data_IF_097020212985
#
_entry.id   IF_097020212985
#
_cell.length_a   1.000
_cell.length_b   1.000
_cell.length_c   1.000
_cell.angle_alpha   90.00
_cell.angle_beta   90.00
_cell.angle_gamma   90.00
#
_symmetry.space_group_name_H-M   'P 1'
#
loop_
_entity.id
_entity.type
_entity.pdbx_description
1 polymer ?
#
# COMPACT_ATOMS: atom_id res chain seq x y z
N UNK A 1 23.58 25.73 -1.02
CA UNK A 1 22.37 26.39 -0.46
C UNK A 1 22.51 27.03 0.82
N UNK A 2 21.96 27.36 1.62
CA UNK A 2 21.48 27.94 2.97
C UNK A 2 21.17 26.64 3.92
N UNK A 3 21.15 26.32 4.89
CA UNK A 3 20.86 25.25 5.61
C UNK A 3 19.08 25.17 5.77
N UNK A 4 18.50 24.07 6.09
CA UNK A 4 17.47 24.16 6.07
C UNK A 4 16.95 23.72 7.14
N UNK A 5 17.34 23.16 7.99
CA UNK A 5 17.43 22.27 8.89
C UNK A 5 16.78 22.82 10.15
N UNK A 6 17.15 24.06 10.41
CA UNK A 6 16.48 25.09 11.77
C UNK A 6 14.70 25.46 11.65
N UNK A 7 14.93 26.04 10.07
CA UNK A 7 13.25 26.91 10.05
C UNK A 7 12.23 25.26 9.55
N UNK A 8 12.50 24.24 9.08
CA UNK A 8 12.43 23.34 9.20
C UNK A 8 11.47 22.62 9.66
N UNK A 9 12.40 22.43 11.46
CA UNK A 9 12.31 21.72 12.85
C UNK A 9 11.14 22.43 13.59
N UNK A 10 11.83 23.73 13.60
CA UNK A 10 10.83 24.91 14.51
C UNK A 10 9.85 24.70 13.68
N UNK A 11 9.47 24.81 12.61
CA UNK A 11 7.39 25.13 12.15
C UNK A 11 7.23 23.07 12.07
N UNK A 12 7.88 22.42 12.06
CA UNK A 12 7.56 20.89 12.23
C UNK A 12 7.53 20.82 13.73
N UNK A 13 7.77 21.52 14.48
CA UNK A 13 7.24 21.10 16.03
C UNK A 13 6.24 21.96 16.19
N UNK A 14 5.71 23.32 15.59
CA UNK A 14 4.74 23.64 15.87
C UNK A 14 3.32 23.26 15.21
N UNK A 15 3.70 22.66 14.14
CA UNK A 15 2.99 22.27 12.77
C UNK A 15 2.09 20.86 13.10
N UNK A 16 3.36 19.95 13.49
CA UNK A 16 2.93 18.50 12.99
C UNK A 16 1.84 17.73 13.54
N UNK A 17 1.09 16.97 13.00
CA UNK A 17 -0.18 16.40 13.21
C UNK A 17 0.06 15.79 14.47
N UNK A 18 -1.40 15.24 15.29
CA UNK A 18 -1.27 14.57 16.49
C UNK A 18 -1.63 13.31 15.99
N UNK A 19 -1.24 12.50 15.55
CA UNK A 19 -1.71 11.46 14.90
C UNK A 19 -1.27 9.82 15.58
N UNK A 20 -2.26 9.00 15.88
CA UNK A 20 -2.31 7.90 16.93
C UNK A 20 -0.66 7.29 16.62
N UNK A 21 -0.53 6.58 15.68
CA UNK A 21 0.76 6.09 15.69
C UNK A 21 2.01 6.91 15.27
N UNK A 22 1.95 8.34 16.20
CA UNK A 22 3.26 9.09 17.03
C UNK A 22 2.98 9.19 18.16
N UNK A 23 2.30 7.92 18.95
CA UNK A 23 2.30 8.61 20.59
C UNK A 23 3.11 7.50 20.89
N UNK A 24 2.84 5.83 20.32
CA UNK A 24 4.21 4.87 20.96
C UNK A 24 5.18 4.77 20.04
N UNK A 25 6.02 5.13 19.77
CA UNK A 25 7.01 4.79 17.97
C UNK A 25 8.15 3.36 18.90
N UNK A 26 7.71 2.15 18.72
CA UNK A 26 8.04 1.31 18.96
C UNK A 26 8.92 1.09 17.70
N UNK A 27 10.37 0.75 16.44
CA UNK A 27 10.63 0.69 15.72
C UNK A 27 9.47 -0.53 14.96
N UNK A 28 9.03 -1.43 15.36
CA UNK A 28 8.07 -2.26 14.69
C UNK A 28 6.62 -1.36 14.73
N UNK A 29 6.25 -0.78 15.14
CA UNK A 29 4.95 0.34 14.98
C UNK A 29 5.63 1.46 14.04
N UNK A 30 6.44 1.58 14.01
CA UNK A 30 7.04 2.42 12.96
C UNK A 30 6.84 1.57 11.21
N UNK A 31 7.60 0.43 11.99
CA UNK A 31 7.35 0.04 10.37
C UNK A 31 6.60 -0.65 9.58
N UNK A 32 5.41 -0.82 10.65
CA UNK A 32 3.80 -0.81 10.86
C UNK A 32 3.29 0.04 9.41
N UNK A 33 3.58 1.11 10.03
CA UNK A 33 3.05 2.48 9.62
C UNK A 33 3.41 2.73 8.78
N UNK A 34 4.36 2.79 8.26
CA UNK A 34 5.14 3.36 7.14
C UNK A 34 5.01 2.40 5.90
N UNK A 35 4.93 1.49 6.11
CA UNK A 35 4.51 -0.03 4.93
C UNK A 35 2.52 0.58 4.67
N UNK A 36 2.38 0.53 5.96
CA UNK A 36 0.53 1.02 5.60
C UNK A 36 0.49 2.40 4.89
N UNK A 37 0.98 2.86 5.11
CA UNK A 37 0.54 4.32 4.70
C UNK A 37 1.39 4.19 3.09
N UNK A 38 2.29 3.10 2.49
CA UNK A 38 2.22 3.34 1.20
C UNK A 38 0.99 3.52 0.20
N UNK A 39 1.30 4.37 -0.79
CA UNK A 39 -0.14 4.50 -1.35
C UNK A 39 -1.49 4.50 -0.11
N UNK A 40 -1.29 4.74 0.58
CA UNK A 40 -3.11 5.10 1.13
C UNK A 40 -2.53 6.22 1.93
N UNK A 41 -3.82 6.61 1.63
CA UNK A 41 -4.09 8.24 2.89
C UNK A 41 -3.79 7.62 4.19
N UNK A 42 -3.36 8.81 5.35
CA UNK A 42 -2.93 9.05 6.39
C UNK A 42 -4.64 8.30 7.49
N UNK A 43 -5.53 9.58 7.01
CA UNK A 43 -7.26 9.38 7.48
C UNK A 43 -7.75 7.72 6.99
N UNK A 44 -7.35 7.37 6.28
CA UNK A 44 -7.70 5.87 5.58
C UNK A 44 -7.18 4.57 6.15
N UNK A 45 -5.78 5.01 6.48
CA UNK A 45 -4.69 3.87 7.05
C UNK A 45 -4.92 3.85 8.33
N UNK A 46 -5.71 4.56 9.75
CA UNK A 46 -5.61 5.34 10.73
C UNK A 46 -6.45 3.84 11.81
N UNK A 47 -7.77 3.70 10.99
CA UNK A 47 -8.35 2.29 11.62
C UNK A 47 -8.11 1.34 11.26
N UNK A 48 -6.73 0.84 10.49
CA UNK A 48 -6.66 -0.47 9.84
C UNK A 48 -5.43 -0.46 10.68
N UNK A 49 -4.24 0.46 11.25
CA UNK A 49 -3.59 0.33 11.97
C UNK A 49 -3.65 0.11 13.54
N UNK A 50 -4.73 0.54 14.00
CA UNK A 50 -5.34 0.07 15.39
C UNK A 50 -5.68 -1.15 16.02
N UNK A 51 -6.60 -1.71 14.59
CA UNK A 51 -7.23 -2.83 14.78
C UNK A 51 -5.39 -3.94 14.26
N UNK A 52 -4.75 -3.35 13.38
CA UNK A 52 -3.82 -4.69 13.03
C UNK A 52 -2.61 -4.66 14.29
N UNK A 53 -2.20 -3.16 15.43
CA UNK A 53 -1.34 -3.24 16.34
C UNK A 53 -2.25 -4.08 17.17
N UNK A 54 -3.63 -3.82 17.39
CA UNK A 54 -4.22 -4.77 18.42
C UNK A 54 -4.01 -6.20 18.08
N UNK A 55 -4.25 -6.75 17.22
CA UNK A 55 -4.20 -8.00 16.58
C UNK A 55 -2.64 -8.68 16.68
N UNK A 56 -2.26 -7.72 16.15
CA UNK A 56 -0.73 -8.08 16.09
C UNK A 56 0.74 -7.18 16.58
N UNK A 57 0.68 -6.92 17.98
CA UNK A 57 1.45 -6.12 18.86
C UNK A 57 3.20 -6.08 18.49
N UNK A 58 3.91 -7.39 17.98
CA UNK A 58 5.38 -7.34 17.84
C UNK A 58 5.41 -8.02 16.52
N UNK A 59 6.64 -8.16 15.82
CA UNK A 59 7.62 -9.26 14.92
C UNK A 59 6.62 -10.20 14.97
N UNK A 60 7.07 -11.12 16.12
CA UNK A 60 6.60 -12.87 16.74
C UNK A 60 5.17 -13.14 16.66
N UNK A 61 4.20 -12.19 16.97
CA UNK A 61 2.50 -12.20 16.61
C UNK A 61 2.12 -12.02 15.02
N UNK A 62 2.93 -11.12 14.64
CA UNK A 62 3.06 -11.36 12.80
C UNK A 62 3.79 -12.25 12.29
N UNK A 63 4.89 -13.03 12.65
CA UNK A 63 5.47 -13.88 11.99
C UNK A 63 3.97 -15.00 12.69
N UNK A 64 3.59 -15.60 13.23
CA UNK A 64 3.13 -16.71 13.71
C UNK A 64 1.50 -16.19 13.08
N UNK A 65 0.90 -15.62 12.98
CA UNK A 65 -0.55 -15.41 12.56
C UNK A 65 -0.77 -16.19 10.92
N UNK A 66 -1.55 -16.65 11.35
CA UNK A 66 -1.81 -17.91 9.75
C UNK A 66 -2.34 -16.91 8.70
N UNK A 67 -1.95 -17.19 7.41
CA UNK A 67 -1.90 -16.34 5.80
C UNK A 67 -3.17 -15.52 5.63
N UNK A 68 -4.37 -16.40 5.43
CA UNK A 68 -5.38 -15.82 5.84
C UNK A 68 -6.23 -14.55 6.53
N UNK A 69 -5.86 -14.88 8.08
CA UNK A 69 -5.90 -13.84 9.29
C UNK A 69 -5.09 -12.65 8.89
N UNK A 70 -4.24 -13.13 8.48
CA UNK A 70 -3.23 -11.89 8.05
C UNK A 70 -3.81 -11.22 7.03
N UNK A 71 -4.10 -11.47 5.83
CA UNK A 71 -4.79 -10.92 4.64
C UNK A 71 -6.26 -10.05 4.97
N UNK A 72 -7.15 -11.15 5.68
CA UNK A 72 -8.03 -10.19 6.06
C UNK A 72 -8.11 -9.11 7.23
N UNK A 73 -6.95 -8.98 8.14
CA UNK A 73 -7.17 -7.61 9.14
C UNK A 73 -6.77 -6.56 7.62
N UNK A 74 -5.82 -6.80 6.71
CA UNK A 74 -5.46 -6.13 5.65
C UNK A 74 -6.39 -5.42 4.64
N UNK A 75 -7.29 -6.60 4.60
CA UNK A 75 -8.74 -6.14 3.90
C UNK A 75 -8.56 -5.07 3.58
N UNK A 76 -9.24 -4.08 2.25
CA UNK A 76 -9.67 -2.48 2.23
C UNK A 76 -8.58 -2.02 2.38
N UNK A 77 -6.81 -1.73 2.06
CA UNK A 77 -5.73 -1.23 2.11
C UNK A 77 -5.44 -1.40 0.81
N UNK A 78 -5.40 -2.68 0.30
CA UNK A 78 -5.36 -2.85 -1.20
C UNK A 78 -3.55 -3.34 -1.00
N UNK A 79 -2.91 -3.78 -2.42
CA UNK A 79 -1.24 -3.95 -2.32
C UNK A 79 -0.89 -5.00 -1.36
N UNK A 80 -1.37 -6.27 -1.03
CA UNK A 80 -1.34 -7.30 -0.26
C UNK A 80 -0.46 -7.54 -0.18
N UNK A 81 1.19 -7.98 -1.59
CA UNK A 81 2.27 -8.44 -1.22
C UNK A 81 2.77 -7.21 -0.03
N UNK A 82 2.61 -6.12 0.31
CA UNK A 82 3.18 -5.56 1.01
C UNK A 82 2.86 -6.55 2.68
N UNK A 83 1.92 -6.51 2.99
CA UNK A 83 1.20 -7.42 4.17
C UNK A 83 2.17 -8.88 4.45
N UNK A 84 2.15 -9.36 2.84
CA UNK A 84 2.65 -10.94 3.27
C UNK A 84 4.50 -10.67 3.00
N UNK A 85 5.19 -9.06 2.67
CA UNK A 85 6.47 -9.35 2.97
C UNK A 85 6.57 -9.03 4.03
N UNK A 86 5.87 -8.39 4.79
CA UNK A 86 5.90 -7.81 6.11
C UNK A 86 5.89 -9.04 7.18
N UNK A 87 5.16 -10.24 7.02
CA UNK A 87 5.04 -11.74 7.60
C UNK A 87 6.55 -12.31 7.28
N UNK A 88 7.01 -12.15 6.20
CA UNK A 88 8.61 -12.97 5.57
C UNK A 88 9.25 -12.06 6.38
N UNK A 89 9.71 -10.72 6.86
CA UNK A 89 10.44 -10.17 7.15
C UNK A 89 10.26 -10.01 8.90
N UNK A 90 9.41 -10.25 9.33
CA UNK A 90 8.62 -10.73 10.80
C UNK A 90 9.34 -11.74 11.14
N UNK A 91 9.23 -12.56 10.26
CA UNK A 91 9.95 -14.50 10.49
C UNK A 91 11.29 -14.06 10.88
N UNK A 92 12.31 -13.50 9.61
CA UNK A 92 13.60 -13.21 9.68
C UNK A 92 13.64 -12.49 10.61
N UNK A 93 13.09 -11.60 11.43
CA UNK A 93 13.43 -10.66 12.49
C UNK A 93 13.34 -11.26 13.82
N UNK A 94 12.43 -12.69 13.88
CA UNK A 94 11.98 -13.83 14.99
C UNK A 94 13.39 -14.07 14.88
N UNK A 95 13.89 -14.86 13.76
CA UNK A 95 15.24 -15.72 13.64
C UNK A 95 16.60 -15.06 13.61
N UNK A 96 16.49 -14.20 13.37
CA UNK A 96 18.01 -13.66 13.19
C UNK A 96 18.34 -12.19 14.67
N UNK A 97 17.30 -11.42 14.92
CA UNK A 97 17.54 -10.53 15.50
C UNK A 97 16.43 -10.75 16.71
N UNK A 98 16.59 -11.72 17.15
CA UNK A 98 15.92 -11.88 18.51
C UNK A 98 14.37 -11.70 18.86
N UNK A 99 14.11 -11.15 17.67
CA UNK A 99 12.41 -10.65 17.70
C UNK A 99 12.47 -8.84 17.23
N UNK A 100 13.48 -8.22 17.57
CA UNK A 100 13.24 -6.37 17.51
C UNK A 100 14.15 -6.61 16.08
N UNK A 101 13.61 -5.50 15.87
CA UNK A 101 14.01 -5.24 14.01
C UNK A 101 15.75 -4.51 14.40
N UNK A 102 16.27 -5.15 13.49
CA UNK A 102 18.29 -4.44 13.76
C UNK A 102 18.04 -2.68 13.40
N UNK A 103 19.27 -2.15 14.38
CA UNK A 103 19.67 -1.20 14.36
C UNK A 103 20.63 -0.57 13.46
N UNK A 104 20.51 -0.86 11.96
CA UNK A 104 21.26 -1.33 11.12
C UNK A 104 20.52 -0.66 9.30
N UNK A 105 20.96 0.63 8.78
CA UNK A 105 20.58 0.16 7.65
C UNK A 105 19.97 -0.48 6.53
N UNK A 106 21.47 -0.94 6.23
CA UNK A 106 21.49 -2.11 5.65
C UNK A 106 21.01 -3.67 6.16
N UNK A 107 20.76 -3.87 7.32
CA UNK A 107 20.29 -4.88 7.70
C UNK A 107 18.55 -4.93 7.43
N UNK A 108 17.68 -3.62 8.04
CA UNK A 108 16.34 -3.06 7.90
C UNK A 108 16.21 -3.47 5.95
N UNK A 109 17.05 -2.99 5.41
CA UNK A 109 16.90 -2.80 3.90
C UNK A 109 16.94 -4.01 3.12
N UNK A 110 17.83 -5.27 4.13
CA UNK A 110 17.96 -6.62 3.52
C UNK A 110 16.18 -6.83 4.01
N UNK A 111 15.63 -7.32 4.53
CA UNK A 111 14.22 -7.35 4.95
C UNK A 111 13.27 -7.65 4.12
N UNK A 112 12.66 -8.33 3.73
CA UNK A 112 11.66 -8.64 2.46
C UNK A 112 10.71 -7.57 2.49
N UNK A 113 11.07 -6.55 1.48
CA UNK A 113 9.72 -5.36 1.34
C UNK A 113 9.90 -3.81 1.89
N UNK A 114 11.19 -4.12 2.13
CA UNK A 114 11.79 -2.93 3.19
C UNK A 114 12.84 -2.57 1.74
N UNK A 115 12.33 -1.00 0.96
CA UNK A 115 13.13 -0.46 0.34
C UNK A 115 14.21 0.42 1.01
N UNK A 116 14.66 1.46 0.35
CA UNK A 116 15.79 2.44 0.35
C UNK A 116 14.69 3.69 1.56
N UNK A 117 13.76 4.00 1.26
CA UNK A 117 12.58 4.87 1.73
C UNK A 117 12.41 4.22 3.45
N UNK A 118 11.52 2.97 3.48
CA UNK A 118 11.59 2.10 4.51
C UNK A 118 12.39 1.84 5.69
N UNK A 119 13.36 1.35 4.73
CA UNK A 119 14.67 1.58 5.86
C UNK A 119 15.48 2.28 6.42
N UNK A 120 15.48 3.87 5.49
CA UNK A 120 15.71 5.19 6.16
C UNK A 120 14.91 5.82 7.14
N UNK A 121 13.35 5.56 6.91
CA UNK A 121 12.49 6.35 7.99
C UNK A 121 12.88 5.69 9.69
N UNK A 122 12.54 3.87 9.48
CA UNK A 122 12.93 3.17 10.74
C UNK A 122 14.11 3.73 11.31
N UNK A 123 15.30 3.33 10.45
CA UNK A 123 16.69 3.90 10.84
C UNK A 123 16.70 5.27 11.70
N UNK A 124 16.19 5.90 11.05
CA UNK A 124 16.58 7.54 11.23
C UNK A 124 15.70 8.17 12.57
N UNK A 125 14.14 7.45 12.42
CA UNK A 125 13.32 7.54 13.57
C UNK A 125 13.39 7.14 14.56
N UNK A 126 13.43 5.55 14.55
CA UNK A 126 13.93 4.51 15.66
C UNK A 126 14.80 4.54 16.54
N UNK A 127 16.26 5.05 15.26
CA UNK A 127 17.27 4.45 16.01
C UNK A 127 17.88 5.78 15.94
N UNK A 128 17.80 6.75 15.19
CA UNK A 128 18.74 8.15 15.00
C UNK A 128 20.00 8.05 14.20
N UNK A 129 19.68 7.24 13.31
CA UNK A 129 20.62 6.96 12.57
C UNK A 129 20.62 8.08 11.28
N UNK A 130 21.87 8.28 11.18
CA UNK A 130 21.84 9.82 9.74
C UNK A 130 21.39 9.36 8.68
N UNK A 131 20.34 8.27 7.83
CA UNK A 131 19.83 8.56 6.60
C UNK A 131 18.75 8.81 6.29
N UNK A 132 18.76 9.64 5.07
CA UNK A 132 17.38 10.04 4.34
C UNK A 132 16.51 9.06 4.26
N UNK A 133 14.95 9.51 4.04
CA UNK A 133 13.86 8.52 3.98
C UNK A 133 13.00 9.35 2.89
N UNK A 134 13.45 9.19 1.97
CA UNK A 134 13.03 9.77 0.53
C UNK A 134 11.80 9.30 -0.01
N UNK A 135 10.69 9.58 0.05
CA UNK A 135 9.62 9.47 -0.49
C UNK A 135 9.23 10.60 -1.58
N UNK A 136 8.04 10.34 -2.40
CA UNK A 136 7.22 10.80 -3.06
C UNK A 136 7.15 12.67 -2.39
N UNK A 137 6.92 13.09 -1.72
CA UNK A 137 7.01 14.09 -0.77
C UNK A 137 7.76 15.01 -0.75
N UNK A 138 9.20 14.19 -0.44
CA UNK A 138 10.53 14.60 0.16
C UNK A 138 11.29 14.87 -1.53
N UNK A 139 10.91 13.94 -2.42
CA UNK A 139 11.36 14.64 -3.44
C UNK A 139 10.53 15.78 -4.21
N UNK A 140 9.67 15.89 -4.21
CA UNK A 140 8.99 17.09 -4.68
C UNK A 140 9.14 18.21 -4.00
N UNK A 141 9.60 18.39 -2.75
CA UNK A 141 9.72 19.29 -1.72
C UNK A 141 10.99 19.80 -2.62
N UNK A 142 12.45 18.94 -2.82
CA UNK A 142 13.54 19.47 -3.19
C UNK A 142 13.70 19.85 -4.30
N UNK A 143 12.55 18.82 -5.21
CA UNK A 143 12.37 19.49 -6.78
C UNK A 143 12.04 21.04 -6.66
N UNK A 144 11.46 21.67 -6.21
CA UNK A 144 11.04 22.43 -5.79
C UNK A 144 12.19 23.92 -5.00
N UNK A 145 12.31 23.22 -4.18
CA UNK A 145 13.75 23.80 -3.65
C UNK A 145 15.10 24.21 -4.18
N UNK A 146 14.90 23.32 -5.11
CA UNK A 146 16.58 23.29 -5.91
C UNK A 146 15.83 24.31 -7.65
N UNK A 147 14.27 23.94 -7.50
CA UNK A 147 13.98 25.08 -8.94
C UNK A 147 14.64 23.21 -10.23
N UNK A 148 14.66 22.10 -9.46
CA UNK A 148 14.89 21.58 -10.41
C UNK A 148 13.93 20.48 -11.20
N UNK A 149 13.83 20.63 -12.80
CA UNK A 149 13.10 20.29 -13.86
C UNK A 149 13.66 18.46 -14.13
N UNK A 150 14.78 17.73 -13.47
CA UNK A 150 14.74 17.00 -13.84
C UNK A 150 13.53 15.79 -13.47
N UNK A 151 13.66 14.48 -14.57
CA UNK A 151 12.36 13.77 -14.08
C UNK A 151 12.61 13.20 -12.87
N UNK A 152 11.91 13.18 -11.56
CA UNK A 152 11.83 12.71 -10.90
C UNK A 152 11.10 11.22 -10.09
N UNK A 153 11.10 10.47 -11.44
CA UNK A 153 11.07 8.90 -11.96
C UNK A 153 12.47 8.41 -11.80
N UNK A 154 12.99 9.14 -12.45
CA UNK A 154 14.47 8.46 -12.88
C UNK A 154 15.36 7.69 -11.92
N UNK A 155 16.27 7.09 -11.77
CA UNK A 155 16.54 6.27 -10.89
C UNK A 155 18.13 7.45 -10.51
N UNK A 156 18.90 7.86 -11.16
CA UNK A 156 19.44 8.88 -11.49
C UNK A 156 19.30 10.27 -10.44
N UNK A 157 18.20 10.77 -10.77
CA UNK A 157 17.65 12.07 -10.09
C UNK A 157 17.14 11.37 -8.69
N UNK A 158 16.57 10.39 -8.65
CA UNK A 158 16.39 9.78 -6.82
C UNK A 158 17.66 10.04 -6.23
N UNK A 159 18.61 9.44 -6.85
CA UNK A 159 19.94 9.03 -6.23
C UNK A 159 20.46 10.62 -6.05
N UNK A 160 20.03 11.56 -6.73
CA UNK A 160 21.01 12.86 -6.49
C UNK A 160 20.09 14.04 -5.46
N UNK A 161 18.96 13.60 -5.09
CA UNK A 161 17.89 14.34 -4.60
C UNK A 161 18.26 13.29 -3.15
N UNK A 162 18.61 11.84 -3.25
CA UNK A 162 19.10 11.06 -2.02
C UNK A 162 20.72 11.87 -1.03
N UNK A 163 21.24 12.29 -1.77
CA UNK A 163 22.53 13.23 -1.59
C UNK A 163 21.93 14.54 -1.07
N UNK A 164 21.50 15.46 -1.75
CA UNK A 164 20.96 16.33 -1.20
C UNK A 164 20.48 16.51 -0.03
N UNK A 165 19.85 15.75 0.31
CA UNK A 165 18.64 15.74 1.46
C UNK A 165 19.58 15.06 2.65
N UNK A 166 20.21 14.32 2.58
CA UNK A 166 21.19 14.07 3.31
C UNK A 166 22.68 15.27 3.45
N UNK A 167 23.07 15.71 2.85
CA UNK A 167 23.93 16.97 3.04
C UNK A 167 23.04 18.00 3.69
N UNK A 168 21.91 17.82 4.09
CA UNK A 168 20.59 19.41 4.71
C UNK A 168 20.33 18.34 6.13
N UNK A 169 21.00 16.65 6.10
CA UNK A 169 20.35 16.21 7.58
C UNK A 169 20.69 17.12 8.63
N UNK A 170 20.82 17.38 9.60
CA UNK A 170 21.22 17.52 11.09
C UNK A 170 21.63 16.36 11.53
N UNK A 171 22.77 15.59 12.42
CA UNK A 171 22.96 14.36 12.41
C UNK A 171 22.69 14.22 13.82
N UNK A 172 22.39 15.61 14.44
CA UNK A 172 21.92 14.99 16.12
C UNK A 172 20.35 14.65 16.18
N UNK A 173 19.61 15.48 14.66
CA UNK A 173 18.12 14.93 14.83
C UNK A 173 17.74 14.71 13.41
N UNK A 174 17.92 13.43 12.78
CA UNK A 174 17.76 12.87 11.59
C UNK A 174 16.20 11.96 11.39
N UNK A 175 16.16 11.70 12.61
CA UNK A 175 14.21 11.48 12.35
C UNK A 175 13.37 12.46 11.87
N UNK A 176 13.16 13.08 13.65
CA UNK A 176 12.44 14.71 13.41
C UNK A 176 12.86 15.50 12.17
N UNK A 177 13.64 15.46 11.53
CA UNK A 177 14.44 15.90 10.40
C UNK A 177 13.55 15.18 8.76
N UNK A 178 13.52 14.34 8.94
CA UNK A 178 12.85 13.22 7.74
C UNK A 178 11.18 13.59 8.44
N UNK A 179 11.01 13.05 9.22
CA UNK A 179 9.33 13.29 9.61
C UNK A 179 8.68 15.01 9.52
N UNK A 180 9.80 16.06 9.55
CA UNK A 180 9.61 17.24 9.33
C UNK A 180 9.17 17.42 7.62
N UNK A 181 10.31 17.00 6.49
CA UNK A 181 10.14 16.96 5.41
C UNK A 181 9.18 16.17 4.85
N UNK A 182 8.71 15.06 5.13
CA UNK A 182 7.53 14.34 5.10
C UNK A 182 6.07 15.38 5.05
N UNK A 183 6.15 15.75 6.76
CA UNK A 183 4.78 16.92 6.87
C UNK A 183 4.58 17.67 6.22
N UNK A 184 5.87 19.01 5.88
CA UNK A 184 5.76 19.41 4.98
C UNK A 184 5.21 19.08 3.54
N UNK A 185 5.77 17.85 2.94
CA UNK A 185 4.78 18.06 1.90
C UNK A 185 3.41 17.17 1.98
N UNK A 186 3.15 16.95 2.81
CA UNK A 186 1.99 16.82 2.90
C UNK A 186 1.07 17.76 3.09
N UNK A 187 1.24 19.09 3.99
CA UNK A 187 0.63 20.14 4.51
C UNK A 187 0.77 21.26 4.21
N UNK A 188 1.78 21.58 3.14
CA UNK A 188 2.31 22.89 2.85
C UNK A 188 2.57 22.98 1.59
N UNK A 189 3.62 22.06 1.22
CA UNK A 189 4.40 21.84 -0.62
C UNK A 189 3.42 20.56 -1.41
N UNK A 190 2.51 20.44 -1.13
CA UNK A 190 1.01 20.00 -1.92
C UNK A 190 1.32 19.85 -3.36
N UNK A 191 0.58 18.33 -3.87
CA UNK A 191 1.03 18.21 -5.16
C UNK A 191 -0.41 19.71 -5.87
N UNK A 192 0.08 19.52 -6.99
CA UNK A 192 -0.55 20.97 -7.74
C UNK A 192 0.15 22.36 -7.20
N UNK A 193 -1.01 23.26 -6.81
CA UNK A 193 -0.74 24.43 -6.49
C UNK A 193 -0.24 24.80 -4.81
N UNK A 194 1.14 24.71 -4.15
CA UNK A 194 1.76 24.99 -3.39
C UNK A 194 0.83 25.95 -2.05
N UNK A 195 1.36 25.84 -0.89
CA UNK A 195 1.09 26.99 -0.08
C UNK A 195 1.85 27.82 0.70
N UNK A 196 2.85 28.78 -0.81
CA UNK A 196 4.58 28.69 -0.46
C UNK A 196 4.45 29.98 0.47
N UNK A 197 3.35 30.88 0.51
CA UNK A 197 3.54 31.78 1.76
C UNK A 197 3.08 31.09 3.08
N UNK A 198 2.62 29.96 3.18
CA UNK A 198 2.81 29.74 4.40
C UNK A 198 4.25 28.54 4.73
N UNK A 199 4.97 28.67 3.91
CA UNK A 199 5.98 27.53 3.71
C UNK A 199 7.20 27.94 4.83
N UNK A 200 7.88 27.19 6.07
CA UNK A 200 9.41 28.36 6.46
C UNK A 200 10.58 28.16 5.96
N UNK A 201 10.47 27.96 4.39
CA UNK A 201 11.32 27.52 3.55
C UNK A 201 11.33 29.00 1.89
N UNK A 202 9.95 29.38 2.57
CA UNK A 202 9.70 30.17 1.48
C UNK A 202 10.65 30.74 0.60
N UNK A 203 11.65 31.75 1.84
CA UNK A 203 12.32 32.40 1.06
C UNK A 203 13.94 31.68 0.68
N UNK A 204 14.00 30.43 0.57
CA UNK A 204 15.38 29.27 0.60
C UNK A 204 14.64 28.86 -1.03
N UNK A 205 13.78 29.27 -1.36
CA UNK A 205 13.04 28.37 -1.84
C UNK A 205 13.13 28.90 -3.26
N UNK A 206 13.99 28.04 -4.09
CA UNK A 206 14.28 28.67 -5.76
C UNK A 206 13.38 28.40 -6.55
N UNK A 207 12.34 27.72 -6.66
CA UNK A 207 11.40 27.05 -7.36
C UNK A 207 10.24 28.13 -7.08
N UNK A 208 10.12 28.67 -5.70
CA UNK A 208 9.20 29.80 -5.31
C UNK A 208 9.23 30.98 -6.28
N UNK A 209 10.80 31.27 -5.64
CA UNK A 209 11.19 32.86 -6.08
C UNK A 209 11.23 32.54 -8.14
N UNK A 210 11.50 31.39 -9.16
CA UNK A 210 10.90 31.90 -10.04
C UNK A 210 9.92 31.43 -10.39
N UNK A 211 8.84 31.53 -9.57
CA UNK A 211 7.46 30.94 -10.32
C UNK A 211 6.67 30.00 -10.23
N UNK A 212 8.05 29.19 -10.61
CA UNK A 212 7.42 27.55 -10.95
C UNK A 212 7.01 26.45 -10.17
N UNK A 213 6.97 26.65 -8.79
CA UNK A 213 6.74 25.57 -7.78
C UNK A 213 5.09 24.75 -8.09
N UNK A 214 4.40 25.25 -8.96
CA UNK A 214 3.19 24.66 -9.18
C UNK A 214 3.35 23.60 -10.69
N UNK A 215 4.73 23.89 -11.53
CA UNK A 215 5.12 23.21 -12.50
C UNK A 215 5.79 21.81 -12.06
N UNK A 216 6.53 21.85 -10.64
CA UNK A 216 7.78 21.19 -9.96
C UNK A 216 6.95 20.28 -9.11
N UNK A 217 7.17 19.44 -8.59
CA UNK A 217 8.24 18.14 -9.41
C UNK A 217 7.94 17.47 -11.10
N UNK A 218 8.72 17.53 -12.42
CA UNK A 218 8.49 17.12 -13.01
C UNK A 218 8.30 15.66 -13.48
N UNK A 219 7.23 15.08 -13.96
CA UNK A 219 7.33 13.46 -13.99
C UNK A 219 6.95 12.92 -15.49
N UNK A 220 7.23 12.17 -15.86
CA UNK A 220 6.89 11.51 -17.26
C UNK A 220 5.40 11.05 -17.39
N UNK A 221 4.45 11.64 -18.37
CA UNK A 221 2.90 10.75 -18.42
C UNK A 221 2.95 9.40 -18.23
N UNK A 222 1.84 9.37 -17.70
CA UNK A 222 1.50 7.77 -17.24
C UNK A 222 1.13 7.34 -18.38
N UNK A 223 1.59 5.72 -19.01
CA UNK A 223 1.90 4.81 -19.60
C UNK A 223 0.23 4.20 -19.17
N UNK A 224 0.10 4.17 -21.01
CA UNK A 224 -1.69 3.67 -20.80
C UNK A 224 -1.88 2.37 -20.46
N UNK A 225 -3.22 2.18 -19.55
CA UNK A 225 -3.55 0.56 -18.82
C UNK A 225 -3.98 -0.42 -20.10
N UNK A 226 -3.22 -1.35 -19.68
CA UNK A 226 -4.11 -2.48 -20.63
C UNK A 226 -5.52 -2.65 -20.11
N UNK A 227 -6.32 -3.28 -21.05
CA UNK A 227 -7.68 -3.82 -20.45
C UNK A 227 -7.82 -5.02 -20.66
N UNK A 228 -8.58 -5.32 -19.61
CA UNK A 228 -8.62 -6.63 -19.61
C UNK A 228 -9.97 -7.51 -18.99
N UNK A 229 -10.71 -8.07 -19.88
CA UNK A 229 -11.96 -8.34 -19.87
C UNK A 229 -11.84 -9.58 -18.85
N UNK A 230 -12.82 -9.73 -17.53
CA UNK A 230 -13.12 -10.49 -17.03
C UNK A 230 -14.58 -10.88 -16.61
N UNK A 231 -14.73 -12.29 -16.80
CA UNK A 231 -15.93 -13.35 -16.48
C UNK A 231 -15.79 -13.56 -15.18
N UNK A 232 -17.23 -13.21 -14.48
CA UNK A 232 -17.10 -13.14 -12.91
C UNK A 232 -18.37 -14.11 -13.09
N UNK A 233 -18.19 -15.57 -11.82
CA UNK A 233 -19.41 -16.45 -11.83
C UNK A 233 -20.25 -16.29 -10.50
N UNK A 234 -21.08 -15.34 -10.48
CA UNK A 234 -21.75 -15.32 -8.74
C UNK A 234 -22.66 -16.25 -8.17
N UNK A 235 -22.28 -17.34 -7.81
CA UNK A 235 -23.22 -18.97 -7.98
C UNK A 235 -23.36 -18.93 -6.60
N UNK A 236 -24.65 -19.08 -6.03
CA UNK A 236 -24.82 -19.70 -4.45
C UNK A 236 -25.23 -20.71 -4.27
N UNK A 237 -25.42 -21.35 -2.99
CA UNK A 237 -25.74 -22.58 -3.11
C UNK A 237 -25.84 -22.73 -1.17
N UNK A 238 -26.85 -23.96 -1.31
CA UNK A 238 -27.67 -23.71 0.75
C UNK A 238 -26.20 -23.85 1.48
N UNK A 239 -24.99 -23.69 0.99
CA UNK A 239 -23.58 -23.53 1.31
C UNK A 239 -23.03 -22.70 1.86
N UNK A 240 -23.75 -21.61 0.88
CA UNK A 240 -22.68 -20.10 0.75
C UNK A 240 -22.24 -19.67 -1.04
N UNK A 241 -21.77 -18.72 -1.01
CA UNK A 241 -20.96 -18.68 -2.04
C UNK A 241 -19.96 -19.08 -2.67
N UNK A 242 -19.92 -19.42 -4.29
CA UNK A 242 -18.39 -19.79 -4.51
C UNK A 242 -17.68 -19.05 -4.85
N UNK A 243 -16.24 -19.25 -3.92
CA UNK A 243 -14.97 -19.03 -4.04
C UNK A 243 -13.84 -19.75 -4.59
N UNK A 244 -12.95 -19.24 -5.31
CA UNK A 244 -11.84 -19.30 -5.83
C UNK A 244 -11.08 -18.84 -5.26
N UNK A 245 -9.45 -18.93 -4.84
CA UNK A 245 -8.86 -18.80 -4.51
C UNK A 245 -7.35 -18.59 -5.75
N UNK A 246 -7.20 -17.84 -5.36
CA UNK A 246 -6.07 -16.78 -6.38
C UNK A 246 -4.84 -17.66 -6.29
N UNK A 247 -4.02 -17.67 -7.66
CA UNK A 247 -2.91 -18.14 -7.36
C UNK A 247 -1.80 -17.83 -6.48
N UNK A 248 -0.54 -18.47 -6.08
CA UNK A 248 0.24 -18.06 -5.12
C UNK A 248 1.21 -17.04 -5.25
N UNK A 249 1.24 -16.47 -6.98
CA UNK A 249 1.65 -15.42 -7.33
C UNK A 249 1.04 -14.97 -8.48
N UNK A 250 1.37 -13.36 -9.18
CA UNK A 250 0.39 -12.62 -9.58
C UNK A 250 -0.45 -11.66 -8.86
N UNK A 251 -1.38 -10.78 -9.58
CA UNK A 251 -1.98 -9.73 -9.17
C UNK A 251 -2.82 -10.73 -8.26
N UNK A 252 -3.16 -9.85 -6.78
CA UNK A 252 -4.22 -10.45 -6.27
C UNK A 252 -3.98 -12.23 -5.70
N UNK A 253 -2.59 -12.14 -5.69
CA UNK A 253 -1.82 -13.67 -4.89
C UNK A 253 -2.42 -14.01 -3.55
N UNK A 254 -3.30 -15.21 -3.93
CA UNK A 254 -3.66 -16.08 -2.86
C UNK A 254 -4.72 -15.83 -1.88
N UNK A 255 -5.85 -14.34 -2.78
CA UNK A 255 -6.72 -14.01 -1.94
C UNK A 255 -7.84 -14.93 -2.49
N UNK A 256 -9.08 -14.87 -2.00
CA UNK A 256 -10.22 -15.53 -2.58
C UNK A 256 -11.21 -14.55 -3.09
N UNK A 257 -11.67 -15.19 -4.65
CA UNK A 257 -12.48 -13.85 -5.37
C UNK A 257 -14.10 -15.01 -5.61
N UNK A 258 -14.56 -14.68 -6.17
CA UNK A 258 -16.25 -15.43 -6.90
C UNK A 258 -15.22 -15.78 -7.93
N UNK A 259 -15.35 -17.17 -8.27
CA UNK A 259 -14.97 -18.13 -9.41
C UNK A 259 -14.98 -16.89 -10.83
N UNK A 260 -13.88 -16.75 -11.35
CA UNK A 260 -13.52 -15.53 -12.25
C UNK A 260 -12.67 -16.17 -13.63
N UNK A 261 -12.77 -15.73 -14.74
CA UNK A 261 -11.52 -15.71 -15.62
C UNK A 261 -11.26 -14.81 -16.08
N UNK A 262 -10.04 -14.55 -16.12
CA UNK A 262 -9.46 -13.24 -17.01
C UNK A 262 -9.78 -13.38 -18.24
N UNK A 263 -10.94 -13.35 -19.13
CA UNK A 263 -11.47 -13.64 -20.49
C UNK A 263 -12.97 -12.75 -20.62
N UNK A 264 -13.52 -12.68 -21.64
CA UNK A 264 -15.03 -12.30 -21.79
C UNK A 264 -15.49 -14.43 -22.50
N UNK A 265 -16.18 -14.49 -21.70
CA UNK A 265 -16.79 -15.56 -22.01
C UNK A 265 -17.99 -15.50 -22.04
N UNK A 266 -18.91 -16.49 -22.88
CA UNK A 266 -20.36 -16.16 -22.96
C UNK A 266 -21.07 -17.07 -21.68
N UNK A 267 -22.19 -17.19 -22.14
CA UNK A 267 -23.02 -17.46 -20.63
C UNK A 267 -23.05 -19.23 -21.03
N UNK A 268 -22.69 -20.24 -22.41
CA UNK A 268 -22.32 -21.23 -22.12
C UNK A 268 -21.00 -22.00 -22.20
N UNK A 269 -19.57 -21.10 -22.64
CA UNK A 269 -18.37 -20.80 -21.78
C UNK A 269 -18.72 -20.73 -20.81
N UNK A 270 -19.35 -20.18 -20.24
CA UNK A 270 -19.16 -20.05 -18.66
C UNK A 270 -20.01 -21.04 -17.71
N UNK A 271 -21.05 -21.50 -18.28
CA UNK A 271 -21.87 -22.97 -17.65
C UNK A 271 -20.51 -24.04 -17.98
N UNK A 272 -20.05 -24.48 -19.32
CA UNK A 272 -19.10 -25.06 -19.41
C UNK A 272 -17.66 -25.17 -18.71
N UNK A 273 -17.21 -23.98 -17.93
CA UNK A 273 -16.24 -23.52 -17.31
C UNK A 273 -16.22 -24.13 -15.84
N UNK A 274 -17.69 -23.95 -15.40
CA UNK A 274 -18.90 -24.15 -13.62
C UNK A 274 -18.20 -25.63 -14.22
N UNK A 275 -18.93 -26.47 -14.66
CA UNK A 275 -19.11 -27.86 -14.66
C UNK A 275 -17.33 -28.78 -14.88
N UNK A 276 -16.48 -28.25 -15.73
CA UNK A 276 -15.20 -28.07 -15.59
C UNK A 276 -14.47 -28.20 -13.99
N UNK A 277 -15.49 -27.29 -13.21
CA UNK A 277 -14.56 -27.45 -11.74
C UNK A 277 -15.67 -28.61 -10.52
N UNK A 278 -16.66 -29.29 -11.92
CA UNK A 278 -17.60 -29.95 -11.01
C UNK A 278 -19.10 -29.19 -10.37
N UNK A 279 -18.99 -28.22 -10.64
CA UNK A 279 -20.22 -27.36 -10.23
C UNK A 279 -21.35 -27.23 -11.56
N UNK A 280 -22.57 -27.55 -11.13
CA UNK A 280 -23.83 -27.34 -12.04
C UNK A 280 -24.35 -26.13 -11.83
N UNK A 281 -24.21 -25.46 -12.16
CA UNK A 281 -24.72 -24.36 -12.15
C UNK A 281 -25.98 -23.19 -13.23
N UNK A 282 -27.16 -23.25 -12.59
CA UNK A 282 -28.03 -22.36 -13.02
C UNK A 282 -27.57 -20.86 -13.51
N UNK A 283 -27.75 -20.59 -14.59
CA UNK A 283 -27.13 -18.88 -14.74
C UNK A 283 -28.69 -18.48 -15.14
N UNK A 284 -28.75 -17.31 -14.24
CA UNK A 284 -30.17 -16.59 -13.58
C UNK A 284 -30.02 -15.31 -14.39
N UNK A 285 -29.02 -14.66 -14.15
CA UNK A 285 -29.08 -13.29 -14.37
C UNK A 285 -27.81 -12.75 -14.71
N UNK A 286 -27.36 -11.69 -15.92
CA UNK A 286 -26.46 -11.16 -16.27
C UNK A 286 -25.91 -9.93 -14.73
N UNK A 287 -24.80 -10.00 -14.68
CA UNK A 287 -23.91 -9.37 -13.87
C UNK A 287 -24.12 -7.71 -14.28
N UNK A 288 -24.51 -6.52 -13.74
CA UNK A 288 -24.06 -5.38 -14.16
C UNK A 288 -22.71 -4.98 -14.59
N UNK A 289 -22.20 -4.45 -15.76
CA UNK A 289 -20.79 -4.10 -15.90
C UNK A 289 -20.38 -3.18 -14.95
N UNK A 290 -18.78 -3.71 -14.37
CA UNK A 290 -18.09 -2.90 -13.60
C UNK A 290 -16.81 -2.83 -14.09
N UNK A 291 -15.88 -2.09 -12.85
CA UNK A 291 -14.52 -1.74 -13.29
C UNK A 291 -13.55 -1.37 -12.52
N UNK A 292 -12.19 -2.28 -12.60
CA UNK A 292 -11.78 -2.09 -11.38
C UNK A 292 -9.91 -1.77 -11.99
N UNK A 293 -9.48 -0.54 -11.83
CA UNK A 293 -7.98 -0.33 -12.03
C UNK A 293 -7.03 -0.14 -11.26
N UNK A 294 -5.90 -1.30 -11.76
CA UNK A 294 -5.37 -1.14 -11.03
C UNK A 294 -3.56 -0.47 -11.32
N UNK A 295 -2.81 -1.01 -10.67
CA UNK A 295 -1.37 0.44 -11.22
C UNK A 295 -1.10 -0.02 -12.93
N UNK A 296 -0.97 -0.74 -13.58
CA UNK A 296 -0.87 -1.23 -14.78
C UNK A 296 -2.12 -1.67 -15.67
N UNK A 297 -3.16 -2.29 -14.95
CA UNK A 297 -4.35 -3.09 -16.32
C UNK A 297 -5.65 -2.17 -15.12
N UNK A 298 -6.64 -2.32 -16.36
CA UNK A 298 -8.20 -2.38 -15.91
C UNK A 298 -8.75 -3.41 -16.27
N UNK A 299 -9.52 -3.75 -14.92
CA UNK A 299 -10.48 -5.09 -14.76
C UNK A 299 -11.79 -4.41 -15.82
N UNK A 300 -12.29 -5.06 -17.06
CA UNK A 300 -13.28 -4.95 -17.41
C UNK A 300 -14.24 -6.13 -16.95
N UNK A 301 -15.11 -6.06 -15.36
CA UNK A 301 -16.22 -6.87 -15.44
C UNK A 301 -17.32 -7.05 -15.81
N UNK A 302 -17.88 -8.64 -15.94
CA UNK A 302 -19.34 -8.55 -16.14
C UNK A 302 -19.46 -10.47 -15.77
N UNK A 303 -20.61 -10.88 -16.03
CA UNK A 303 -20.38 -12.23 -15.84
C UNK A 303 -21.91 -12.07 -15.64
N UNK A 304 -22.33 -13.43 -14.91
CA UNK A 304 -23.48 -14.30 -13.96
C UNK A 304 -23.79 -14.34 -12.97
N UNK A 305 -24.54 -14.29 -12.39
CA UNK A 305 -25.64 -14.44 -11.24
C UNK A 305 -26.16 -16.01 -11.64
N UNK A 306 -26.14 -17.16 -10.33
CA UNK A 306 -26.96 -17.81 -10.60
C UNK A 306 -26.64 -19.21 -9.19
N UNK A 307 -27.46 -20.05 -9.25
CA UNK A 307 -27.36 -21.17 -8.41
C UNK A 307 -26.73 -22.56 -8.97
N UNK A 308 -26.37 -23.12 -8.18
CA UNK A 308 -26.15 -24.28 -7.81
C UNK A 308 -26.59 -25.66 -6.39
N UNK A 309 -26.42 -26.48 -6.79
CA UNK A 309 -26.66 -27.94 -5.64
C UNK A 309 -25.25 -27.59 -5.03
N UNK A 310 -24.79 -27.34 -3.82
CA UNK A 310 -23.65 -28.01 -2.85
C UNK A 310 -23.18 -29.29 -3.54
N UNK A 311 -21.92 -28.96 -3.76
CA UNK A 311 -21.17 -30.00 -4.16
C UNK A 311 -19.75 -30.09 -3.60
N UNK A 312 -19.44 -31.26 -3.56
CA UNK A 312 -17.50 -31.44 -3.52
C UNK A 312 -16.92 -30.71 -4.57
N UNK A 313 -16.09 -29.86 -3.92
CA UNK A 313 -15.07 -28.90 -4.79
C UNK A 313 -13.59 -28.85 -5.21
N UNK A 314 -13.05 -28.95 -6.30
CA UNK A 314 -11.45 -29.31 -6.17
C UNK A 314 -10.86 -27.82 -5.36
N UNK A 315 -9.02 -28.38 -5.20
CA UNK A 315 -8.70 -27.71 -4.26
C UNK A 315 -8.52 -26.41 -5.00
N UNK A 316 -8.97 -25.17 -3.87
CA UNK A 316 -8.54 -24.12 -4.21
C UNK A 316 -10.29 -23.47 -4.43
N UNK A 317 -11.08 -23.95 -4.46
CA UNK A 317 -12.48 -24.10 -4.60
C UNK A 317 -13.27 -24.05 -3.31
N UNK A 318 -14.39 -22.71 -2.30
CA UNK A 318 -15.13 -23.26 -1.46
C UNK A 318 -16.24 -22.76 -1.77
N UNK A 319 -17.30 -23.61 -0.83
CA UNK A 319 -18.82 -22.84 -0.55
C UNK A 319 -18.43 -21.86 0.74
N UNK A 320 -18.75 -20.30 0.13
CA UNK A 320 -18.34 -19.56 2.05
C UNK A 320 -19.56 -19.30 2.14
N UNK A 321 -19.75 -19.24 3.58
CA UNK A 321 -21.06 -19.05 4.15
C UNK A 321 -21.02 -17.28 4.25
N UNK A 322 -22.22 -16.30 4.38
CA UNK A 322 -22.32 -15.11 4.92
C UNK A 322 -21.04 -14.93 6.19
N UNK A 323 -21.37 -15.43 7.05
CA UNK A 323 -20.61 -15.18 8.12
C UNK A 323 -18.69 -15.72 7.73
N UNK A 324 -18.38 -16.50 7.14
CA UNK A 324 -17.29 -16.77 6.44
C UNK A 324 -16.49 -15.68 5.21
N UNK A 325 -17.34 -15.42 4.78
CA UNK A 325 -17.13 -13.77 3.81
C UNK A 325 -16.53 -13.03 4.98
N UNK A 326 -17.51 -12.57 5.97
CA UNK A 326 -17.24 -11.31 6.81
C UNK A 326 -16.08 -11.94 7.45
N UNK A 327 -15.24 -12.96 7.98
CA UNK A 327 -14.40 -13.26 9.10
C UNK A 327 -13.36 -14.18 8.26
N UNK A 328 -12.99 -14.79 7.75
CA UNK A 328 -12.52 -15.98 7.13
C UNK A 328 -11.56 -15.28 5.80
N UNK A 329 -12.44 -15.41 4.66
CA UNK A 329 -11.92 -15.13 3.15
C UNK A 329 -11.94 -13.82 3.07
N UNK A 330 -10.18 -13.67 2.54
CA UNK A 330 -9.70 -12.00 2.37
C UNK A 330 -10.23 -11.65 0.95
N UNK A 331 -11.61 -11.38 0.55
CA UNK A 331 -12.07 -11.44 -0.61
C UNK A 331 -11.67 -9.28 -1.07
N UNK A 332 -10.89 -9.19 -2.26
CA UNK A 332 -10.46 -7.89 -2.40
C UNK A 332 -11.62 -6.74 -3.24
N UNK A 333 -11.55 -5.86 -3.35
CA UNK A 333 -12.30 -4.65 -3.98
C UNK A 333 -12.60 -4.11 -4.61
N UNK A 334 -10.93 -5.28 -5.61
CA UNK A 334 -12.14 -5.74 -7.06
C UNK A 334 -13.32 -5.98 -7.57
N UNK A 335 -13.75 -7.04 -6.60
CA UNK A 335 -15.25 -7.32 -6.72
C UNK A 335 -16.08 -6.93 -5.99
N UNK A 336 -15.99 -5.46 -4.86
CA UNK A 336 -16.69 -4.90 -4.24
C UNK A 336 -18.21 -4.54 -4.97
N UNK A 337 -17.95 -4.75 -6.35
CA UNK A 337 -19.12 -4.30 -6.96
C UNK A 337 -20.39 -5.53 -7.14
N UNK A 338 -19.96 -6.62 -6.31
CA UNK A 338 -20.67 -8.01 -6.49
C UNK A 338 -20.73 -8.96 -4.74
N UNK A 339 -19.19 -8.66 -4.34
CA UNK A 339 -19.80 -9.00 -3.08
C UNK A 339 -19.34 -7.97 -2.27
N UNK A 340 -20.51 -7.62 -1.48
CA UNK A 340 -19.68 -6.33 -0.10
C UNK A 340 -19.67 -7.12 0.70
N UNK A 341 -18.06 -7.23 1.29
CA UNK A 341 -17.92 -7.03 2.42
C UNK A 341 -18.27 -6.13 3.67
N UNK A 342 -19.94 -7.14 4.35
CA UNK A 342 -20.35 -6.31 5.38
C UNK A 342 -19.35 -5.67 6.67
#
# INVERSE_FOLDING_TARGET
MQPIAAPLLQWFDANKRLLPFRQEPSAYHLWVREIMLQQTRVAAAIPYYERFIAALPDPAALAACEPDALRKLWQGLGYYNRVNNMQKAARIVCEQYGGDLPADYDALRSLPGIGDYTAGAVASIAFGIPVPAVDGNVLRVFARLYNDDADVMAPATKKAFTVRVLDQMPKATPGPYNEALMELGALVCIPGTPHCEECPLADLCRGYAAGRADQLPVKPAPKAKGKVPVTVALIESEQGLLLQRRPARGLLAGLWQPAAWEKALTRDELTAALAGIGVQAALDEPLPPAKHVFTHKIWELGGWRGTAPACALPDGYVWAAPEDLAEVYPVPNAFGAYVKAK
#
